data_IF_678718911649
#
_entry.id   IF_678718911649
#
_cell.length_a   1.000
_cell.length_b   1.000
_cell.length_c   1.000
_cell.angle_alpha   90.00
_cell.angle_beta   90.00
_cell.angle_gamma   90.00
#
_symmetry.space_group_name_H-M   'P 1'
#
loop_
_entity.id
_entity.type
_entity.pdbx_description
1 polymer ?
#
# COMPACT_ATOMS: atom_id res chain seq x y z
N UNK A 1 40.27 5.45 -37.01
CA UNK A 1 39.77 4.68 -36.33
C UNK A 1 38.61 5.00 -36.09
N UNK A 2 37.72 5.12 -36.05
CA UNK A 2 36.49 5.59 -35.46
C UNK A 2 35.43 3.91 -35.06
N UNK A 3 35.67 3.77 -33.48
CA UNK A 3 34.42 2.69 -33.35
C UNK A 3 33.30 3.53 -32.79
N UNK A 4 32.58 3.21 -33.57
CA UNK A 4 30.78 3.60 -33.13
C UNK A 4 30.63 2.95 -31.28
N UNK A 5 29.99 3.66 -30.62
CA UNK A 5 29.51 2.54 -29.91
C UNK A 5 27.86 2.01 -30.15
N UNK A 6 28.68 0.46 -29.67
CA UNK A 6 27.21 -0.46 -30.29
C UNK A 6 25.95 0.38 -28.96
N UNK A 7 24.73 0.09 -29.97
CA UNK A 7 23.25 0.16 -29.42
C UNK A 7 23.40 -0.86 -28.40
N UNK A 8 23.16 -0.27 -26.98
CA UNK A 8 22.17 -1.31 -26.18
C UNK A 8 21.11 -1.75 -26.52
N UNK A 9 20.80 -2.73 -26.81
CA UNK A 9 19.44 -3.48 -26.96
C UNK A 9 18.91 -3.52 -25.45
N UNK A 10 17.51 -2.80 -25.36
CA UNK A 10 16.71 -2.77 -24.22
C UNK A 10 16.51 -3.98 -24.28
N UNK A 11 16.22 -4.54 -22.85
CA UNK A 11 15.86 -6.11 -23.04
C UNK A 11 14.11 -6.37 -23.68
N UNK A 12 14.48 -7.36 -24.23
CA UNK A 12 12.58 -7.47 -24.91
C UNK A 12 11.84 -7.69 -23.85
N UNK A 13 10.39 -7.42 -23.77
CA UNK A 13 10.03 -7.11 -22.60
C UNK A 13 9.21 -8.56 -22.86
N UNK A 14 9.56 -9.33 -22.18
CA UNK A 14 8.36 -10.69 -22.20
C UNK A 14 7.34 -10.74 -22.01
N UNK A 15 6.83 -11.18 -22.87
CA UNK A 15 5.36 -11.13 -23.37
C UNK A 15 4.64 -12.47 -22.47
N UNK A 16 4.18 -12.14 -21.20
CA UNK A 16 3.35 -13.01 -20.57
C UNK A 16 2.33 -14.02 -21.00
N UNK A 17 1.98 -15.12 -20.51
CA UNK A 17 0.85 -15.75 -20.87
C UNK A 17 -0.63 -14.91 -20.43
N UNK A 18 -1.33 -15.57 -20.62
CA UNK A 18 -2.85 -15.23 -19.88
C UNK A 18 -3.09 -16.28 -18.38
N UNK A 19 -2.45 -16.92 -18.45
CA UNK A 19 -1.75 -18.24 -17.22
C UNK A 19 -1.13 -17.47 -16.77
N UNK A 20 0.05 -16.47 -16.99
CA UNK A 20 1.52 -16.31 -16.46
C UNK A 20 1.63 -14.75 -16.84
N UNK A 21 0.93 -13.76 -16.32
CA UNK A 21 0.69 -12.51 -17.09
C UNK A 21 2.38 -12.07 -16.17
N UNK A 22 2.61 -10.68 -17.11
CA UNK A 22 3.46 -9.97 -16.40
C UNK A 22 3.14 -9.00 -15.31
N UNK A 23 2.00 -8.36 -15.55
CA UNK A 23 1.24 -7.41 -15.11
C UNK A 23 -0.31 -7.91 -14.12
N UNK A 24 -0.06 -7.77 -12.77
CA UNK A 24 -1.31 -7.47 -11.73
C UNK A 24 -1.52 -6.51 -11.61
N UNK A 25 -2.49 -5.87 -11.50
CA UNK A 25 -3.18 -4.85 -11.26
C UNK A 25 -4.15 -5.03 -10.42
N UNK A 26 -3.94 -4.63 -9.10
CA UNK A 26 -4.83 -4.47 -7.60
C UNK A 26 -5.49 -3.02 -7.12
N UNK A 27 -6.92 -3.48 -7.55
CA UNK A 27 -7.89 -2.31 -7.16
C UNK A 27 -8.79 -2.42 -5.73
N UNK A 28 -8.65 -2.12 -4.86
CA UNK A 28 -9.50 -2.13 -4.01
C UNK A 28 -10.56 -1.16 -3.91
N UNK A 29 -11.82 -1.94 -3.64
CA UNK A 29 -13.15 -1.23 -3.68
C UNK A 29 -14.04 -0.92 -2.81
N UNK A 30 -14.54 -0.12 -2.49
CA UNK A 30 -15.70 -0.14 -1.14
C UNK A 30 -16.28 1.36 -1.24
N UNK A 31 -17.79 0.96 -1.61
CA UNK A 31 -18.56 2.19 -1.96
C UNK A 31 -18.34 3.31 -2.73
N UNK A 32 -17.59 2.85 -4.20
CA UNK A 32 -17.55 3.34 -5.17
C UNK A 32 -18.49 3.60 -6.73
N UNK A 33 -19.30 3.04 -6.33
CA UNK A 33 -20.01 2.98 -7.57
C UNK A 33 -20.40 4.12 -8.63
N UNK A 34 -20.19 5.46 -7.58
CA UNK A 34 -20.23 6.70 -8.58
C UNK A 34 -18.59 6.58 -9.95
N UNK A 35 -17.58 5.89 -9.32
CA UNK A 35 -16.25 5.93 -10.01
C UNK A 35 -15.61 4.98 -10.68
N UNK A 36 -16.50 3.96 -10.23
CA UNK A 36 -15.95 2.66 -11.33
C UNK A 36 -16.19 2.53 -12.69
N UNK A 37 -17.56 3.42 -13.14
CA UNK A 37 -17.78 3.46 -14.30
C UNK A 37 -16.41 4.32 -15.40
N UNK A 38 -16.05 5.60 -14.93
CA UNK A 38 -15.06 6.62 -15.29
C UNK A 38 -13.47 5.54 -14.90
N UNK A 39 -13.61 4.98 -14.02
CA UNK A 39 -12.36 4.11 -13.84
C UNK A 39 -11.90 3.37 -15.06
N UNK A 40 -13.38 1.65 -14.98
CA UNK A 40 -12.94 1.45 -16.32
C UNK A 40 -12.58 2.33 -17.73
N UNK A 41 -13.32 2.93 -17.79
CA UNK A 41 -12.91 3.70 -18.68
C UNK A 41 -11.81 4.04 -19.32
N UNK A 42 -10.96 4.31 -18.19
CA UNK A 42 -9.61 4.76 -18.44
C UNK A 42 -8.41 3.53 -18.42
N UNK A 43 -8.81 3.25 -17.40
CA UNK A 43 -7.93 1.57 -16.37
C UNK A 43 -7.75 0.78 -18.22
N UNK A 44 -8.52 -0.07 -18.44
CA UNK A 44 -8.18 -1.02 -19.66
C UNK A 44 -7.49 -0.30 -20.64
N UNK A 45 -8.06 0.85 -21.54
CA UNK A 45 -7.36 1.26 -22.60
C UNK A 45 -5.60 1.85 -21.71
N UNK A 46 -5.27 2.56 -20.89
CA UNK A 46 -3.86 2.64 -20.52
C UNK A 46 -3.30 1.34 -20.30
N UNK A 47 -4.02 0.27 -19.71
CA UNK A 47 -3.13 -1.32 -19.98
C UNK A 47 -2.79 -2.17 -21.30
N UNK A 48 -4.06 -1.66 -22.03
CA UNK A 48 -3.78 -2.20 -23.42
C UNK A 48 -2.91 -1.77 -24.42
N UNK A 49 -2.54 0.02 -23.90
CA UNK A 49 -1.50 0.70 -24.71
C UNK A 49 -0.33 0.18 -23.89
N UNK A 50 -0.08 -0.78 -23.03
CA UNK A 50 1.09 -0.86 -22.45
C UNK A 50 1.88 -2.43 -23.54
N UNK A 51 0.96 -3.20 -24.41
CA UNK A 51 1.41 -3.91 -24.98
C UNK A 51 2.08 -5.39 -24.23
N UNK A 52 2.09 -5.58 -23.31
CA UNK A 52 1.84 -6.59 -21.85
C UNK A 52 0.77 -7.34 -21.78
N UNK A 53 0.97 -8.75 -21.38
CA UNK A 53 -0.46 -9.27 -20.61
C UNK A 53 -0.04 -9.52 -19.35
N UNK A 54 -1.47 -8.75 -19.24
CA UNK A 54 -1.97 -8.18 -17.67
C UNK A 54 -3.38 -9.25 -17.33
N UNK A 55 -3.45 -8.99 -16.04
CA UNK A 55 -4.65 -9.33 -14.70
C UNK A 55 -4.90 -8.00 -14.32
N UNK A 56 -6.08 -7.94 -13.99
CA UNK A 56 -6.74 -6.69 -13.05
C UNK A 56 -7.42 -7.56 -11.94
N UNK A 57 -7.28 -7.08 -11.02
CA UNK A 57 -8.17 -7.77 -9.56
C UNK A 57 -8.73 -6.47 -9.31
N UNK A 58 -10.09 -6.92 -8.97
CA UNK A 58 -11.12 -6.00 -8.38
C UNK A 58 -11.46 -6.39 -7.01
N UNK A 59 -11.10 -5.99 -5.84
CA UNK A 59 -11.57 -6.54 -4.44
C UNK A 59 -12.47 -5.35 -3.84
N UNK A 60 -13.53 -6.19 -3.92
CA UNK A 60 -15.05 -5.63 -3.36
C UNK A 60 -14.83 -5.84 -1.68
N UNK A 61 -14.48 -4.77 -0.63
CA UNK A 61 -14.16 -5.02 0.51
C UNK A 61 -15.78 -4.70 0.95
N UNK A 62 -16.65 -5.55 0.91
CA UNK A 62 -17.94 -5.21 1.40
C UNK A 62 -18.93 -4.18 1.28
N UNK A 63 -19.12 -3.70 0.04
CA UNK A 63 -19.73 -2.65 -0.36
C UNK A 63 -21.18 -3.02 -0.30
N UNK A 64 -21.50 -1.82 0.02
CA UNK A 64 -23.05 -1.82 0.35
C UNK A 64 -24.19 -1.10 -0.49
N UNK A 65 -23.10 -0.69 -1.44
CA UNK A 65 -23.46 -0.08 -3.07
C UNK A 65 -23.68 -0.84 -4.25
N UNK A 66 -24.20 -0.39 -5.23
CA UNK A 66 -24.09 -1.20 -6.52
C UNK A 66 -22.61 -1.52 -6.81
N UNK A 67 -21.31 -0.92 -5.92
CA UNK A 67 -19.92 -1.40 -6.42
C UNK A 67 -20.05 -3.01 -6.67
N UNK A 68 -20.53 -3.71 -6.04
CA UNK A 68 -20.50 -5.26 -6.23
C UNK A 68 -21.40 -5.68 -7.41
N UNK A 69 -21.98 -5.52 -8.25
CA UNK A 69 -22.82 -5.34 -9.59
C UNK A 69 -21.67 -4.87 -10.52
N UNK A 70 -21.45 -3.53 -10.54
CA UNK A 70 -20.95 -2.97 -11.37
C UNK A 70 -19.49 -3.97 -11.66
N UNK A 71 -19.02 -4.40 -10.70
CA UNK A 71 -17.39 -4.87 -10.84
C UNK A 71 -18.13 -6.70 -11.73
N UNK A 72 -19.41 -7.11 -10.96
CA UNK A 72 -19.52 -8.37 -11.89
C UNK A 72 -19.91 -8.23 -13.15
N UNK A 73 -20.42 -7.17 -13.56
CA UNK A 73 -20.83 -6.81 -15.15
C UNK A 73 -19.45 -6.61 -15.89
N UNK A 74 -18.47 -5.82 -15.27
CA UNK A 74 -17.06 -5.93 -15.85
C UNK A 74 -16.55 -6.93 -15.87
N UNK A 75 -16.60 -7.85 -15.51
CA UNK A 75 -16.22 -9.28 -15.16
C UNK A 75 -16.75 -10.02 -16.59
N UNK A 76 -18.15 -9.97 -16.71
CA UNK A 76 -18.53 -10.31 -17.78
C UNK A 76 -18.11 -9.63 -19.30
N UNK A 77 -18.04 -8.21 -18.94
CA UNK A 77 -17.75 -7.57 -20.13
C UNK A 77 -15.78 -7.59 -20.71
N UNK A 78 -15.09 -7.98 -19.92
CA UNK A 78 -13.63 -8.47 -20.03
C UNK A 78 -13.31 -9.34 -19.17
N UNK A 79 -13.47 -10.81 -19.38
CA UNK A 79 -13.48 -11.72 -18.72
C UNK A 79 -12.17 -12.38 -18.94
N UNK A 80 -11.22 -12.14 -19.65
CA UNK A 80 -10.15 -12.54 -20.24
C UNK A 80 -8.69 -11.93 -19.07
N UNK A 81 -9.36 -10.22 -18.63
CA UNK A 81 -8.11 -9.94 -18.24
C UNK A 81 -8.76 -9.73 -16.92
N UNK A 82 -10.04 -9.97 -16.26
CA UNK A 82 -10.72 -9.28 -14.79
C UNK A 82 -10.46 -10.27 -14.08
N UNK A 83 -10.30 -9.76 -13.25
CA UNK A 83 -10.77 -11.05 -12.05
C UNK A 83 -11.17 -10.42 -10.86
N UNK A 84 -12.68 -10.91 -10.38
CA UNK A 84 -13.45 -10.09 -8.90
C UNK A 84 -13.22 -11.16 -7.62
N UNK A 85 -12.94 -10.45 -6.75
CA UNK A 85 -13.01 -11.20 -5.34
C UNK A 85 -14.01 -10.32 -4.94
N UNK A 86 -14.91 -11.11 -3.65
CA UNK A 86 -15.89 -10.32 -3.32
C UNK A 86 -15.83 -10.61 -1.78
N UNK A 87 -15.54 -9.42 -0.68
CA UNK A 87 -15.47 -9.95 0.80
C UNK A 87 -17.43 -10.01 1.40
N UNK A 88 -17.84 -10.54 2.10
CA UNK A 88 -19.27 -10.84 3.12
C UNK A 88 -19.45 -9.65 3.69
N UNK A 89 -17.97 -9.06 4.38
CA UNK A 89 -18.17 -7.43 5.12
C UNK A 89 -16.92 -6.62 4.92
N UNK A 90 -17.09 -5.39 4.94
CA UNK A 90 -15.67 -4.77 4.98
C UNK A 90 -14.25 -5.03 5.93
N UNK A 91 -13.34 -5.23 5.56
CA UNK A 91 -12.28 -5.58 6.48
C UNK A 91 -10.91 -4.69 6.56
N UNK A 92 -11.58 -3.65 5.36
CA UNK A 92 -10.38 -2.56 4.89
C UNK A 92 -9.68 -2.71 3.94
N UNK A 93 -8.97 -1.64 3.16
CA UNK A 93 -8.59 -1.57 2.42
C UNK A 93 -7.38 -2.31 2.23
N UNK A 94 -6.41 -2.33 3.45
CA UNK A 94 -5.22 -3.04 3.64
C UNK A 94 -6.04 -4.54 3.38
N UNK A 95 -6.70 -5.41 4.11
CA UNK A 95 -6.55 -6.58 3.59
C UNK A 95 -7.49 -6.82 2.51
N UNK A 96 -7.96 -5.82 1.80
CA UNK A 96 -8.24 -6.13 0.45
C UNK A 96 -7.07 -6.17 -0.64
N UNK A 97 -5.95 -4.81 -0.44
CA UNK A 97 -4.92 -5.16 -0.88
C UNK A 97 -4.39 -6.54 -0.49
N UNK A 98 -4.17 -7.07 0.63
CA UNK A 98 -3.65 -8.22 0.86
C UNK A 98 -4.49 -10.00 0.36
N UNK A 99 -5.46 -9.71 -0.21
CA UNK A 99 -6.02 -10.54 -0.29
C UNK A 99 -5.81 -10.44 -2.03
N UNK A 100 -5.41 -9.15 -2.82
CA UNK A 100 -5.00 -8.81 -4.08
C UNK A 100 -3.42 -9.36 -4.17
N UNK A 101 -3.08 -9.69 -3.21
CA UNK A 101 -1.36 -9.99 -3.17
C UNK A 101 -1.51 -11.90 -3.03
N UNK A 102 -2.44 -12.33 -2.27
CA UNK A 102 -2.72 -13.88 -2.25
C UNK A 102 -2.81 -14.23 -3.72
N UNK A 103 -3.79 -13.59 -4.51
CA UNK A 103 -4.54 -14.28 -5.66
C UNK A 103 -4.03 -13.89 -6.72
N UNK A 104 -2.76 -12.75 -6.87
CA UNK A 104 -2.37 -12.22 -8.12
C UNK A 104 -1.38 -13.12 -8.68
N UNK A 105 -1.77 -12.96 -9.87
CA UNK A 105 -0.43 -14.17 -10.79
C UNK A 105 1.10 -13.42 -11.42
N UNK A 106 1.14 -12.14 -11.76
CA UNK A 106 1.83 -11.09 -12.26
C UNK A 106 3.42 -11.49 -11.67
N UNK A 107 4.18 -11.37 -12.09
CA UNK A 107 5.60 -10.82 -12.23
C UNK A 107 5.58 -9.32 -11.34
N UNK A 108 4.99 -8.53 -11.97
CA UNK A 108 5.07 -7.15 -11.56
C UNK A 108 3.50 -7.20 -10.80
N UNK A 109 3.13 -6.38 -9.82
CA UNK A 109 2.21 -6.06 -9.19
C UNK A 109 2.01 -4.76 -8.69
N UNK A 110 0.67 -3.86 -9.30
CA UNK A 110 0.61 -2.56 -9.25
C UNK A 110 -0.42 -2.25 -8.13
N UNK A 111 -0.68 -1.65 -7.03
CA UNK A 111 -1.92 -0.96 -6.31
C UNK A 111 -2.12 0.25 -6.87
N UNK A 112 -3.40 0.12 -7.16
CA UNK A 112 -3.98 1.41 -7.79
C UNK A 112 -5.62 1.66 -7.01
N UNK A 113 -5.64 2.70 -6.59
CA UNK A 113 -7.09 3.54 -5.68
C UNK A 113 -7.94 3.39 -6.96
N UNK A 114 -9.76 3.23 -6.84
CA UNK A 114 -10.71 3.28 -7.36
C UNK A 114 -11.03 4.95 -7.83
N UNK A 115 -10.65 5.69 -6.77
CA UNK A 115 -10.82 7.08 -6.88
C UNK A 115 -10.54 7.90 -8.06
N UNK A 116 -9.61 6.95 -9.03
CA UNK A 116 -8.71 8.14 -10.26
C UNK A 116 -7.90 9.60 -9.48
N UNK A 117 -7.88 9.35 -8.36
CA UNK A 117 -6.69 10.77 -7.79
C UNK A 117 -5.68 10.04 -8.47
N UNK A 118 -4.59 9.46 -8.72
CA UNK A 118 -3.72 8.38 -9.50
C UNK A 118 -4.43 8.11 -10.57
N UNK A 119 -3.98 8.31 -11.84
CA UNK A 119 -4.15 8.37 -12.89
C UNK A 119 -3.76 6.59 -13.43
N UNK A 120 -4.51 5.76 -14.27
CA UNK A 120 -3.63 4.66 -14.90
C UNK A 120 -3.20 4.81 -15.42
N UNK A 121 -2.85 5.74 -16.31
CA UNK A 121 -2.02 6.31 -17.74
C UNK A 121 -0.29 5.94 -16.77
N UNK A 122 -0.45 6.46 -15.48
CA UNK A 122 0.42 6.64 -14.55
C UNK A 122 1.67 5.36 -14.67
N UNK A 123 0.60 4.32 -14.63
CA UNK A 123 1.54 2.47 -14.58
C UNK A 123 2.41 2.17 -15.55
N UNK A 124 2.51 2.55 -16.30
CA UNK A 124 3.26 2.85 -17.74
C UNK A 124 5.06 3.22 -17.27
N UNK A 125 4.95 4.51 -15.99
CA UNK A 125 6.24 5.03 -15.70
C UNK A 125 6.87 4.06 -14.79
N UNK A 126 5.97 3.32 -13.82
CA UNK A 126 6.28 2.43 -12.49
C UNK A 126 7.08 1.24 -13.42
N UNK A 127 6.28 0.66 -14.39
CA UNK A 127 6.68 -0.38 -15.24
C UNK A 127 8.19 -0.32 -15.89
N UNK A 128 7.87 0.96 -16.12
CA UNK A 128 9.30 1.70 -17.03
C UNK A 128 11.22 1.55 -15.86
N UNK A 129 10.16 1.77 -14.71
CA UNK A 129 11.02 1.61 -13.58
C UNK A 129 11.92 0.69 -12.81
N UNK A 130 10.48 -0.41 -13.18
CA UNK A 130 11.19 -1.69 -13.24
C UNK A 130 11.74 -2.12 -14.23
N UNK A 131 11.56 -1.99 -15.17
CA UNK A 131 12.51 -2.34 -16.13
C UNK A 131 13.89 -2.03 -16.15
N UNK A 132 14.43 -0.89 -15.55
CA UNK A 132 15.81 -0.51 -14.68
C UNK A 132 16.39 -1.74 -13.99
N UNK A 133 15.49 -2.68 -13.18
CA UNK A 133 16.10 -3.35 -12.34
C UNK A 133 15.68 -2.83 -10.96
N UNK A 134 14.43 -1.48 -10.85
CA UNK A 134 14.01 -1.90 -9.01
C UNK A 134 12.86 -3.02 -8.92
N UNK A 135 13.08 -3.40 -8.11
CA UNK A 135 12.03 -4.36 -7.48
C UNK A 135 11.03 -4.01 -6.40
N UNK A 136 11.04 -2.65 -6.22
CA UNK A 136 9.78 -1.16 -5.92
C UNK A 136 9.89 -0.01 -5.44
N UNK A 137 8.67 0.34 -6.41
CA UNK A 137 8.78 1.70 -6.91
C UNK A 137 7.63 2.19 -6.41
N UNK A 138 7.72 3.52 -5.48
CA UNK A 138 6.97 3.85 -4.85
C UNK A 138 6.37 5.58 -5.71
N UNK A 139 5.60 6.21 -5.81
CA UNK A 139 4.76 7.31 -5.94
C UNK A 139 5.14 8.60 -5.68
N UNK A 140 5.56 9.71 -6.09
CA UNK A 140 5.41 10.49 -5.71
C UNK A 140 4.64 11.71 -6.08
N UNK A 141 2.98 12.36 -5.61
CA UNK A 141 2.24 13.11 -5.80
C UNK A 141 2.88 14.50 -6.62
N UNK A 142 2.56 14.67 -7.81
CA UNK A 142 2.95 16.22 -8.01
C UNK A 142 2.20 17.10 -7.24
N UNK A 143 3.09 17.75 -6.42
CA UNK A 143 2.49 18.48 -5.01
C UNK A 143 2.28 19.80 -5.78
N UNK A 144 0.54 20.81 -5.76
CA UNK A 144 1.01 21.41 -5.40
C UNK A 144 0.87 22.46 -4.45
N UNK A 145 1.28 23.92 -4.68
CA UNK A 145 2.00 24.64 -3.41
C UNK A 145 1.15 24.27 -2.27
N UNK A 146 1.91 23.45 -1.27
CA UNK A 146 1.49 23.55 0.22
C UNK A 146 1.50 24.67 0.73
N UNK A 147 1.35 25.52 1.81
CA UNK A 147 1.68 26.28 2.75
C UNK A 147 3.17 25.88 3.68
N UNK A 148 4.25 26.74 3.64
CA UNK A 148 5.38 26.74 4.26
C UNK A 148 5.73 25.80 5.48
N UNK A 149 4.77 26.22 6.13
CA UNK A 149 4.20 25.56 7.67
C UNK A 149 4.26 23.99 7.52
N UNK A 150 3.29 23.60 6.59
CA UNK A 150 3.36 22.41 6.47
C UNK A 150 4.05 21.54 5.86
N UNK A 151 5.18 22.03 4.59
CA UNK A 151 5.99 22.08 4.66
C UNK A 151 7.24 21.50 5.25
N UNK A 152 7.66 22.02 6.46
CA UNK A 152 8.62 22.47 7.77
C UNK A 152 8.56 20.84 8.21
N UNK A 153 6.91 20.87 8.92
CA UNK A 153 6.23 19.98 9.99
C UNK A 153 6.29 18.88 9.29
N UNK A 154 6.01 18.29 8.05
CA UNK A 154 6.29 17.71 7.16
C UNK A 154 7.29 16.70 7.03
N UNK A 155 8.75 17.42 6.63
CA UNK A 155 10.12 17.44 6.58
C UNK A 155 10.37 16.85 7.44
N UNK A 156 10.27 17.78 8.94
CA UNK A 156 11.01 17.25 10.17
C UNK A 156 9.97 15.85 10.64
N UNK A 157 9.09 15.50 10.60
CA UNK A 157 8.54 14.07 10.77
C UNK A 157 8.66 13.58 9.83
N UNK A 158 9.28 13.69 8.54
CA UNK A 158 9.92 12.44 7.58
C UNK A 158 10.88 12.22 8.12
N UNK A 159 11.74 13.38 8.15
CA UNK A 159 13.69 12.71 8.73
C UNK A 159 13.59 11.93 10.16
N UNK A 160 12.35 12.24 11.16
CA UNK A 160 12.37 11.36 12.18
C UNK A 160 12.28 10.32 12.28
N UNK A 161 11.50 10.15 11.58
CA UNK A 161 10.31 8.34 10.94
C UNK A 161 11.84 7.95 9.85
N UNK A 162 12.32 8.22 9.23
CA UNK A 162 13.49 7.86 8.44
C UNK A 162 14.43 7.32 9.52
N UNK A 163 14.64 8.33 10.40
CA UNK A 163 16.00 7.85 11.08
C UNK A 163 15.21 6.60 12.15
N UNK A 164 14.33 6.59 13.09
CA UNK A 164 13.36 5.33 13.29
C UNK A 164 13.43 4.42 12.94
N UNK A 165 13.06 4.51 11.73
CA UNK A 165 12.46 3.03 11.07
C UNK A 165 13.47 2.88 9.89
N UNK A 166 13.96 3.20 9.49
CA UNK A 166 15.20 3.17 7.94
C UNK A 166 14.04 3.42 6.81
N UNK A 167 13.01 3.83 6.91
CA UNK A 167 12.15 3.30 5.48
C UNK A 167 11.64 5.09 5.20
N UNK A 168 12.74 5.04 3.95
CA UNK A 168 12.74 6.30 2.96
C UNK A 168 11.76 6.24 2.02
N UNK A 169 10.43 6.83 2.29
CA UNK A 169 9.75 7.04 1.56
C UNK A 169 9.23 8.79 1.33
N UNK A 170 8.67 9.15 0.62
CA UNK A 170 8.56 10.64 0.31
C UNK A 170 7.17 11.15 0.58
N UNK A 171 6.32 10.45 -0.10
CA UNK A 171 5.05 9.76 -0.22
C UNK A 171 4.43 9.06 0.16
N UNK A 172 3.42 8.99 1.17
CA UNK A 172 3.48 7.98 1.90
C UNK A 172 1.66 8.12 1.62
N UNK A 173 1.07 8.68 1.21
CA UNK A 173 -0.22 9.32 0.75
C UNK A 173 -0.77 8.29 -0.21
N UNK A 174 -0.07 8.14 -1.34
CA UNK A 174 0.45 7.73 -2.40
C UNK A 174 0.31 5.77 -2.37
N UNK A 175 -0.92 5.63 -3.25
CA UNK A 175 -0.77 4.02 -3.25
C UNK A 175 -0.86 3.59 -4.40
N UNK A 176 -0.63 4.64 -5.22
CA UNK A 176 -0.16 4.06 -6.88
C UNK A 176 1.51 3.34 -6.49
N UNK A 177 1.41 2.10 -6.69
CA UNK A 177 2.73 1.48 -6.40
C UNK A 177 3.10 0.19 -7.16
N UNK A 178 4.43 -0.09 -7.18
CA UNK A 178 4.61 -0.99 -7.74
C UNK A 178 6.06 -2.10 -7.38
N UNK A 179 5.53 -3.36 -7.66
CA UNK A 179 6.27 -4.54 -6.68
C UNK A 179 6.57 -5.49 -7.54
N UNK A 180 7.98 -6.13 -7.18
CA UNK A 180 7.99 -7.39 -7.57
C UNK A 180 7.36 -8.78 -7.13
N UNK A 181 7.85 -9.89 -7.46
CA UNK A 181 6.25 -10.87 -6.79
C UNK A 181 7.05 -11.50 -5.83
N UNK A 182 8.79 -11.42 -6.10
CA UNK A 182 9.67 -12.01 -4.56
C UNK A 182 9.31 -10.69 -3.38
N UNK A 183 8.63 -9.44 -3.30
CA UNK A 183 8.59 -8.53 -2.57
C UNK A 183 6.80 -9.36 -2.19
N UNK A 184 6.29 -9.19 -3.04
CA UNK A 184 4.55 -9.74 -2.70
C UNK A 184 4.74 -10.93 -1.84
N UNK A 185 5.06 -11.70 -2.12
CA UNK A 185 5.53 -13.26 -1.63
C UNK A 185 5.85 -13.17 0.05
N UNK A 186 7.29 -12.38 -0.04
CA UNK A 186 7.56 -11.98 1.44
C UNK A 186 6.31 -11.21 2.77
N UNK A 187 5.81 -10.40 1.63
CA UNK A 187 4.64 -9.36 2.66
C UNK A 187 3.94 -10.54 2.81
N UNK A 188 2.89 -10.95 1.90
CA UNK A 188 2.22 -12.48 1.91
C UNK A 188 2.96 -13.47 3.19
N UNK A 189 3.72 -13.94 3.23
CA UNK A 189 4.36 -14.76 4.20
C UNK A 189 4.48 -14.25 5.61
N UNK A 190 4.98 -12.65 5.82
CA UNK A 190 4.66 -12.29 7.28
C UNK A 190 3.84 -12.54 7.95
N UNK A 191 2.23 -12.83 7.65
CA UNK A 191 0.84 -12.82 7.95
C UNK A 191 0.73 -11.46 9.03
N UNK A 192 1.09 -10.40 8.83
CA UNK A 192 0.86 -9.31 9.28
C UNK A 192 -0.80 -8.72 8.99
N UNK A 193 -1.25 -8.57 10.15
CA UNK A 193 -3.21 -8.11 10.17
C UNK A 193 -3.09 -6.75 10.16
N UNK A 194 -2.06 -5.65 10.20
CA UNK A 194 -2.53 -4.21 10.90
C UNK A 194 -1.30 -3.24 10.48
N UNK A 195 -0.56 -3.92 9.59
CA UNK A 195 1.15 -3.00 9.18
C UNK A 195 0.75 -2.17 7.89
N UNK A 196 1.38 -1.07 8.03
CA UNK A 196 1.33 -0.14 6.39
C UNK A 196 2.11 -1.32 5.36
N UNK A 197 1.18 -1.56 4.52
CA UNK A 197 1.55 -2.51 3.28
C UNK A 197 3.15 -1.60 2.51
N UNK A 198 2.64 -0.53 1.97
CA UNK A 198 4.20 0.01 1.51
C UNK A 198 5.38 -0.16 2.35
N UNK A 199 5.10 0.28 3.90
CA UNK A 199 6.36 0.35 4.55
C UNK A 199 7.12 -1.31 5.06
N UNK A 200 6.02 -2.34 5.13
CA UNK A 200 6.45 -3.89 5.03
C UNK A 200 6.92 -3.77 3.88
N UNK A 201 6.47 -3.91 2.28
CA UNK A 201 6.97 -4.15 1.41
C UNK A 201 8.21 -3.60 1.08
N UNK A 202 8.83 -1.99 2.02
CA UNK A 202 9.77 -1.44 1.17
C UNK A 202 11.07 -1.91 2.35
N UNK A 203 10.87 -2.54 3.83
CA UNK A 203 11.28 -3.05 4.13
C UNK A 203 12.59 -4.77 3.29
N UNK A 204 11.57 -5.16 2.45
CA UNK A 204 11.86 -6.43 1.38
C UNK A 204 12.62 -6.08 -0.26
N UNK A 205 12.37 -4.53 0.22
CA UNK A 205 12.64 -4.39 -0.84
C UNK A 205 14.74 -4.49 -1.19
N UNK A 206 15.23 -5.23 -2.27
CA UNK A 206 16.78 -4.35 -2.70
C UNK A 206 17.01 -3.59 -3.26
N UNK A 207 16.23 -2.97 -4.14
CA UNK A 207 16.42 -1.98 -4.88
C UNK A 207 15.38 -0.74 -5.14
N UNK A 208 14.70 -0.32 -4.17
CA UNK A 208 13.63 1.02 -3.87
C UNK A 208 13.62 1.63 -4.99
N UNK A 209 12.97 2.12 -5.42
CA UNK A 209 13.01 3.77 -5.94
C UNK A 209 11.28 4.49 -5.76
N UNK A 210 11.83 5.93 -6.17
CA UNK A 210 10.37 6.69 -6.42
C UNK A 210 10.29 7.29 -7.50
N UNK A 211 9.15 7.57 -8.48
CA UNK A 211 8.77 7.86 -9.56
C UNK A 211 7.79 8.98 -9.53
N UNK A 212 8.12 10.49 -10.14
CA UNK A 212 7.04 11.66 -9.65
C UNK A 212 5.76 11.17 -10.94
N UNK A 213 4.41 10.91 -10.27
CA UNK A 213 3.06 10.84 -10.69
C UNK A 213 2.08 11.59 -10.90
N UNK A 214 1.61 11.91 -12.13
CA UNK A 214 0.17 12.97 -12.09
C UNK A 214 -0.73 12.70 -11.07
N UNK A 215 -1.30 13.71 -10.68
CA UNK A 215 -2.25 13.75 -9.65
C UNK A 215 -3.32 14.74 -9.77
N UNK A 216 -4.37 13.93 -9.99
CA UNK A 216 -5.75 14.79 -10.01
C UNK A 216 -6.39 14.56 -8.78
N UNK A 217 -7.43 15.89 -8.66
CA UNK A 217 -8.28 16.28 -7.64
C UNK A 217 -9.69 15.07 -7.80
N UNK A 218 -9.91 14.81 -6.84
CA UNK A 218 -11.25 13.63 -6.50
C UNK A 218 -12.50 14.35 -7.03
N UNK A 219 -12.67 13.47 -8.40
CA UNK A 219 -13.96 13.98 -8.63
C UNK A 219 -15.38 14.54 -8.11
N UNK A 220 -15.35 13.36 -6.93
CA UNK A 220 -16.27 13.73 -6.20
C UNK A 220 -15.98 13.56 -4.55
N UNK A 221 -16.46 14.10 -3.80
CA UNK A 221 -16.10 14.00 -1.90
C UNK A 221 -15.39 15.11 -1.55
N UNK A 222 -15.59 15.40 0.04
CA UNK A 222 -14.46 16.14 0.56
C UNK A 222 -13.97 15.25 0.93
N UNK A 223 -12.22 15.73 1.34
CA UNK A 223 -11.24 14.84 2.28
C UNK A 223 -11.62 14.97 3.52
N UNK A 224 -12.11 14.55 4.20
CA UNK A 224 -12.17 14.44 5.88
C UNK A 224 -11.15 13.40 6.16
N UNK A 225 -9.75 14.08 5.99
CA UNK A 225 -8.89 13.48 7.01
C UNK A 225 -8.62 14.50 7.88
N UNK A 226 -9.53 14.12 9.48
CA UNK A 226 -8.67 15.34 10.02
C UNK A 226 -7.81 15.37 11.25
N UNK A 227 -6.85 15.99 11.08
CA UNK A 227 -5.09 15.89 11.59
C UNK A 227 -4.96 14.77 12.13
N UNK A 228 -5.68 14.69 13.44
CA UNK A 228 -5.81 13.66 13.98
C UNK A 228 -5.34 12.21 13.59
N UNK A 229 -6.39 12.10 12.32
CA UNK A 229 -5.80 10.65 11.69
C UNK A 229 -4.63 10.72 11.14
N UNK A 230 -3.89 12.14 10.52
CA UNK A 230 -2.38 12.01 10.42
C UNK A 230 -1.90 11.65 11.21
N UNK A 231 -1.66 11.95 12.50
CA UNK A 231 -0.73 11.74 13.88
C UNK A 231 -0.69 11.04 14.35
N UNK A 232 -1.88 9.94 14.36
CA UNK A 232 -1.92 8.38 14.39
C UNK A 232 -1.50 7.63 13.56
N UNK A 233 -1.58 7.55 12.01
CA UNK A 233 -1.16 6.90 11.17
C UNK A 233 0.23 6.88 11.41
N UNK A 234 1.04 8.16 11.81
CA UNK A 234 2.66 8.36 11.62
C UNK A 234 3.05 7.55 13.12
N UNK A 235 1.85 7.66 14.31
CA UNK A 235 1.93 7.05 15.15
C UNK A 235 2.25 5.74 15.25
N UNK A 236 1.43 5.32 14.65
CA UNK A 236 1.17 3.86 14.07
C UNK A 236 2.46 2.90 13.36
N UNK A 237 2.82 4.20 12.70
CA UNK A 237 4.18 3.24 11.27
C UNK A 237 5.20 3.43 12.61
N UNK A 238 5.98 4.64 13.65
CA UNK A 238 6.45 4.23 14.20
C UNK A 238 6.87 3.22 15.28
N UNK A 239 5.70 3.01 15.84
CA UNK A 239 5.32 1.76 17.13
C UNK A 239 5.76 0.74 16.17
N UNK A 240 4.83 0.27 14.88
CA UNK A 240 4.83 -0.79 14.20
C UNK A 240 5.92 -1.13 13.58
N UNK A 241 6.86 -0.18 13.18
CA UNK A 241 8.67 -0.66 13.12
C UNK A 241 9.39 -0.48 13.85
N UNK A 242 9.58 0.07 14.91
CA UNK A 242 10.17 0.69 16.16
C UNK A 242 10.05 0.01 17.35
N UNK A 243 11.19 0.07 18.20
CA UNK A 243 10.66 -0.13 19.65
C UNK A 243 11.60 1.13 19.96
N UNK A 244 12.05 1.89 19.81
CA UNK A 244 12.76 3.22 19.79
C UNK A 244 11.68 3.89 21.01
N UNK A 245 10.52 4.43 20.26
CA UNK A 245 9.80 5.11 21.50
C UNK A 245 9.71 4.64 22.75
N UNK A 246 9.38 3.29 23.11
CA UNK A 246 9.28 2.63 24.14
C UNK A 246 10.54 2.42 24.91
N UNK A 247 11.89 2.24 24.08
CA UNK A 247 12.86 2.25 24.46
C UNK A 247 13.43 3.89 25.18
N UNK A 248 13.10 5.08 24.70
CA UNK A 248 13.05 6.13 24.83
C UNK A 248 12.26 6.73 25.67
N UNK A 249 11.47 6.38 26.26
CA UNK A 249 9.78 5.93 27.47
C UNK A 249 11.03 5.32 28.54
N UNK A 250 11.25 4.38 28.16
CA UNK A 250 11.99 3.76 29.50
C UNK A 250 13.38 3.84 30.20
N UNK A 251 14.29 4.74 29.28
CA UNK A 251 15.09 5.18 29.39
C UNK A 251 14.86 6.59 30.24
N UNK A 252 14.25 7.24 29.86
CA UNK A 252 14.01 8.55 30.33
C UNK A 252 13.27 8.26 31.54
N UNK A 253 12.43 7.19 31.62
CA UNK A 253 11.89 6.69 32.86
C UNK A 253 12.91 6.70 34.14
N UNK A 254 13.74 5.55 33.65
CA UNK A 254 14.67 5.48 34.63
C UNK A 254 15.36 6.50 35.25
N UNK A 255 15.93 7.43 34.16
CA UNK A 255 16.55 9.10 34.70
C UNK A 255 15.37 9.70 35.36
N UNK A 256 14.41 9.73 35.48
CA UNK A 256 13.43 10.44 36.31
C UNK A 256 13.27 10.00 37.39
N UNK A 257 13.34 8.46 37.42
CA UNK A 257 13.54 7.95 38.85
C UNK A 257 14.70 8.13 39.44
N UNK A 258 15.77 8.03 38.92
CA UNK A 258 17.15 8.41 39.67
C UNK A 258 17.21 10.04 40.28
N UNK A 259 16.57 10.75 39.26
CA UNK A 259 16.42 12.48 39.79
C UNK A 259 15.87 12.76 41.03
N UNK A 260 14.56 11.72 41.08
CA UNK A 260 13.25 12.00 41.69
C UNK A 260 13.22 11.60 43.24
N UNK A 261 14.30 10.58 43.87
CA UNK A 261 14.21 10.09 44.98
C UNK A 261 13.13 10.55 46.14
N UNK A 262 12.89 12.35 45.78
CA UNK A 262 11.83 12.84 47.14
C UNK A 262 10.72 13.52 46.60
N UNK A 263 10.12 12.57 44.92
CA UNK A 263 8.74 12.85 44.95
C UNK A 263 8.05 11.90 44.72
N UNK A 264 8.74 10.63 45.18
CA UNK A 264 8.39 9.47 44.69
C UNK A 264 6.68 9.14 44.78
N UNK A 265 6.07 9.01 45.36
CA UNK A 265 4.55 8.54 45.39
C UNK A 265 3.60 8.90 44.40
N UNK A 266 3.75 9.96 44.50
CA UNK A 266 2.52 10.98 43.22
C UNK A 266 3.24 10.67 41.90
N UNK A 267 4.65 10.43 41.45
CA UNK A 267 5.26 10.48 40.17
C UNK A 267 5.05 8.75 40.12
N UNK A 268 4.92 7.96 40.41
CA UNK A 268 5.11 6.52 40.26
C UNK A 268 4.13 5.80 40.21
N UNK A 269 2.63 6.59 40.92
CA UNK A 269 1.67 6.52 40.02
C UNK A 269 0.96 6.82 38.70
N UNK A 270 1.52 7.78 38.34
CA UNK A 270 1.06 8.46 37.16
C UNK A 270 1.89 7.80 36.22
N UNK A 271 2.84 7.63 36.34
CA UNK A 271 3.83 7.15 35.35
C UNK A 271 3.76 5.35 34.99
N UNK A 272 3.52 4.86 36.15
CA UNK A 272 2.84 3.33 35.80
C UNK A 272 1.60 3.34 34.90
N UNK A 273 0.62 4.47 35.27
CA UNK A 273 -0.65 4.38 34.16
C UNK A 273 0.07 4.67 32.93
N UNK A 274 0.66 5.43 32.93
CA UNK A 274 1.35 6.00 31.60
C UNK A 274 1.94 4.28 30.66
N UNK A 275 2.36 4.24 31.62
CA UNK A 275 3.64 2.65 31.38
C UNK A 275 2.78 1.29 30.87
N UNK A 276 1.45 1.78 31.93
CA UNK A 276 0.74 0.61 31.54
C UNK A 276 -0.60 0.28 30.33
N UNK A 277 -0.45 1.89 29.87
CA UNK A 277 -1.50 2.07 28.64
C UNK A 277 -0.36 2.14 27.73
N UNK A 278 1.05 2.20 27.37
CA UNK A 278 1.40 2.35 26.06
C UNK A 278 1.63 0.55 26.40
N UNK A 279 2.22 -0.11 26.88
CA UNK A 279 2.12 -1.46 27.60
C UNK A 279 0.96 -2.30 27.00
N UNK A 280 -0.42 -1.66 26.95
CA UNK A 280 -1.72 -2.66 26.74
C UNK A 280 -1.48 -2.20 25.31
N UNK A 281 -1.19 -1.05 24.50
CA UNK A 281 -0.88 -1.01 23.39
C UNK A 281 -0.06 -1.98 22.42
N UNK A 282 1.27 -2.31 22.53
CA UNK A 282 1.79 -3.05 23.07
C UNK A 282 1.48 -4.66 22.56
N UNK A 283 0.82 -4.69 23.64
CA UNK A 283 0.41 -6.27 24.16
C UNK A 283 -1.07 -6.81 23.11
N UNK A 284 -1.60 -5.56 22.72
CA UNK A 284 -3.14 -5.15 21.70
C UNK A 284 -2.10 -5.38 20.52
N UNK A 285 -1.18 -5.11 20.21
CA UNK A 285 -0.59 -5.44 18.62
C UNK A 285 -0.20 -6.81 18.47
N UNK A 286 0.61 -7.24 19.72
CA UNK A 286 0.89 -8.63 19.63
C UNK A 286 -0.28 -9.79 19.93
N UNK A 287 -1.43 -9.40 20.44
CA UNK A 287 -2.59 -10.10 20.30
C UNK A 287 -3.46 -10.10 19.37
N UNK A 288 -2.91 -9.03 18.66
CA UNK A 288 -3.75 -8.92 17.02
C UNK A 288 -3.11 -9.43 16.18
N UNK A 289 -1.67 -10.06 16.10
CA UNK A 289 -0.76 -10.53 15.46
C UNK A 289 -0.94 -12.22 16.01
N UNK A 290 -0.94 -12.80 16.71
CA UNK A 290 -1.13 -13.80 17.51
C UNK A 290 -2.37 -14.61 16.81
N UNK A 291 -3.40 -13.65 17.12
CA UNK A 291 -4.91 -14.47 16.76
C UNK A 291 -5.16 -14.87 15.29
N UNK A 292 -4.62 -16.25 15.07
CA UNK A 292 -5.04 -16.36 13.91
C UNK A 292 -6.26 -16.86 13.20
N UNK A 293 -6.63 -15.82 13.21
CA UNK A 293 -8.05 -15.09 12.40
C UNK A 293 -7.89 -15.12 10.91
N UNK A 294 -8.69 -15.95 10.06
CA UNK A 294 -9.14 -15.74 8.63
C UNK A 294 -8.90 -14.09 8.26
N UNK A 295 -7.82 -13.73 7.66
CA UNK A 295 -7.63 -12.08 7.58
C UNK A 295 -8.78 -11.63 6.77
N UNK A 296 -9.67 -12.36 6.16
CA UNK A 296 -10.63 -11.91 5.03
C UNK A 296 -11.17 -13.23 5.09
N UNK A 297 -13.00 -13.09 4.42
CA UNK A 297 -14.11 -13.78 3.63
C UNK A 297 -14.46 -13.69 3.04
N UNK A 298 -13.94 -14.61 1.73
CA UNK A 298 -14.45 -14.32 0.42
C UNK A 298 -15.81 -15.13 0.41
N UNK A 299 -16.46 -14.55 -0.25
CA UNK A 299 -17.78 -14.35 -0.92
C UNK A 299 -17.95 -14.96 -1.95
N UNK A 300 -17.53 -14.76 -3.10
CA UNK A 300 -17.47 -15.49 -4.10
C UNK A 300 -15.67 -14.52 -4.92
N UNK A 301 -15.18 -15.30 -5.77
CA UNK A 301 -13.87 -15.42 -6.83
C UNK A 301 -14.97 -15.60 -7.91
N UNK A 302 -14.38 -14.32 -8.77
CA UNK A 302 -15.04 -14.86 -10.21
C UNK A 302 -13.72 -14.59 -11.39
N UNK A 303 -13.62 -15.52 -12.17
CA UNK A 303 -11.96 -15.93 -13.13
C UNK A 303 -12.87 -16.80 -14.05
N UNK A 304 -12.44 -16.22 -15.48
CA UNK A 304 -12.78 -17.47 -16.18
C UNK A 304 -11.84 -18.48 -16.29
N UNK A 305 -11.93 -19.53 -16.23
CA UNK A 305 -11.59 -21.07 -16.40
C UNK A 305 -11.30 -21.26 -17.70
N UNK A 306 -10.10 -21.38 -18.47
CA UNK A 306 -9.77 -22.18 -19.49
C UNK A 306 -9.77 -23.57 -19.43
N UNK A 307 -10.76 -24.60 -19.78
CA UNK A 307 -10.32 -25.75 -20.32
C UNK A 307 -9.22 -26.15 -21.12
N UNK A 308 -8.40 -27.23 -20.19
CA UNK A 308 -7.25 -27.38 -21.46
C UNK A 308 -7.86 -28.75 -22.40
N UNK A 309 -7.94 -27.86 -23.23
CA UNK A 309 -7.92 -28.60 -24.71
C UNK A 309 -6.65 -29.62 -24.76
#
# INVERSE_FOLDING_TARGET
>A
MNSSPTSDSFPVRRKGSFDDPLLSVIIPVYNEEAMLPALFARLYPALDALNVCYEVLLINDGSHDQSAALLKDQFLARPDVTRVILFNTNHGQHLAIMAGFEYCRGERIVTLDADLQNPPEEIGKLLAAMDCGHDYVGSIRQTREDSLWRHVASKLMNRMRERITHIKMTDQGCMLRAYSRSIVKAVVATREISTYIPALAYTFAANPTEVIVAHAERAAGESKYPLYKLIRLNFDLVTGFSLAPLQMFSLAGIALSLASAGFVIFLVIRRIMVGIGLLGEYVGRIYQQVRERPRFNIQEILEQHREEN
#
